data_IF_263127616062
#
_entry.id   IF_263127616062
#
_cell.length_a   1.000
_cell.length_b   1.000
_cell.length_c   1.000
_cell.angle_alpha   90.00
_cell.angle_beta   90.00
_cell.angle_gamma   90.00
#
_symmetry.space_group_name_H-M   'P 1'
#
loop_
_entity.id
_entity.type
_entity.pdbx_description
1 polymer ?
#
# COMPACT_ATOMS: atom_id res chain seq x y z
N UNK A 1 -19.55 -9.08 -46.53
CA UNK A 1 -18.07 -9.50 -46.04
C UNK A 1 -17.19 -8.95 -46.92
N UNK A 2 -16.47 -8.12 -46.49
CA UNK A 2 -15.34 -7.05 -46.90
C UNK A 2 -14.06 -7.67 -47.79
N UNK A 3 -14.16 -7.45 -49.43
CA UNK A 3 -13.20 -8.06 -49.90
C UNK A 3 -11.97 -8.19 -49.59
N UNK A 4 -10.99 -7.62 -48.59
CA UNK A 4 -9.66 -7.53 -48.03
C UNK A 4 -9.92 -8.88 -47.29
N UNK A 5 -10.87 -9.42 -46.18
CA UNK A 5 -10.12 -10.95 -45.81
C UNK A 5 -10.31 -12.29 -46.51
N UNK A 6 -11.30 -11.91 -47.76
CA UNK A 6 -10.95 -13.26 -49.24
C UNK A 6 -9.90 -12.71 -48.91
N UNK A 7 -9.04 -11.42 -50.07
CA UNK A 7 -7.27 -11.95 -50.32
C UNK A 7 -6.32 -11.88 -49.40
N UNK A 8 -6.82 -11.84 -48.06
CA UNK A 8 -5.74 -12.55 -47.42
C UNK A 8 -5.74 -14.21 -46.64
N UNK A 9 -6.80 -14.30 -47.21
CA UNK A 9 -7.67 -16.14 -47.22
C UNK A 9 -6.38 -16.45 -48.63
N UNK A 10 -6.61 -15.81 -49.67
CA UNK A 10 -6.06 -16.31 -50.68
C UNK A 10 -4.27 -16.47 -51.49
N UNK A 11 -4.11 -15.57 -50.07
CA UNK A 11 -2.45 -14.73 -49.89
C UNK A 11 -1.69 -16.37 -49.21
N UNK A 12 -2.20 -16.55 -47.96
CA UNK A 12 -2.42 -18.22 -47.42
C UNK A 12 -2.33 -18.92 -47.86
N UNK A 13 -2.61 -19.28 -48.78
CA UNK A 13 -3.25 -20.66 -49.54
C UNK A 13 -1.89 -20.66 -50.89
N UNK A 14 -1.24 -19.56 -50.95
CA UNK A 14 -0.86 -19.93 -52.47
C UNK A 14 1.01 -19.92 -51.44
N UNK A 15 1.36 -19.45 -50.25
CA UNK A 15 2.90 -19.31 -49.94
C UNK A 15 2.84 -20.78 -48.92
N UNK A 16 3.60 -21.55 -49.77
CA UNK A 16 4.98 -22.62 -49.09
C UNK A 16 4.99 -22.69 -47.87
N UNK A 17 5.39 -23.21 -46.73
CA UNK A 17 5.29 -23.81 -45.19
C UNK A 17 6.75 -23.08 -45.46
N UNK A 18 7.67 -23.15 -46.16
CA UNK A 18 8.86 -22.86 -45.76
C UNK A 18 9.09 -20.59 -46.12
N UNK A 19 8.13 -20.47 -46.76
CA UNK A 19 7.86 -18.64 -46.60
C UNK A 19 7.01 -18.76 -45.66
N UNK A 20 6.06 -19.11 -45.31
CA UNK A 20 5.44 -18.72 -43.66
C UNK A 20 6.78 -18.90 -42.37
N UNK A 21 7.49 -20.06 -42.57
CA UNK A 21 8.53 -20.03 -41.72
C UNK A 21 9.31 -18.50 -41.64
N UNK A 22 9.80 -18.54 -42.81
CA UNK A 22 11.18 -17.39 -42.89
C UNK A 22 10.05 -16.30 -42.35
N UNK A 23 8.98 -16.22 -42.63
CA UNK A 23 8.23 -14.75 -42.05
C UNK A 23 8.11 -14.68 -41.03
N UNK A 24 7.95 -15.53 -39.92
CA UNK A 24 7.62 -15.73 -38.79
C UNK A 24 8.47 -15.50 -38.19
N UNK A 25 9.90 -16.23 -38.39
CA UNK A 25 11.50 -16.44 -38.27
C UNK A 25 11.82 -14.54 -38.40
N UNK A 26 11.74 -14.12 -39.41
CA UNK A 26 11.74 -12.68 -39.61
C UNK A 26 11.21 -11.89 -38.64
N UNK A 27 9.64 -11.54 -38.53
CA UNK A 27 8.76 -10.63 -37.82
C UNK A 27 9.26 -10.97 -36.11
N UNK A 28 9.94 -12.31 -35.86
CA UNK A 28 10.05 -12.45 -34.42
C UNK A 28 11.63 -11.77 -34.29
N UNK A 29 12.66 -11.74 -35.01
CA UNK A 29 13.89 -11.28 -35.07
C UNK A 29 13.43 -9.81 -34.90
N UNK A 30 12.82 -8.96 -36.06
CA UNK A 30 12.32 -7.67 -35.89
C UNK A 30 11.99 -7.34 -34.62
N UNK A 31 10.90 -7.91 -33.82
CA UNK A 31 10.06 -7.62 -32.73
C UNK A 31 11.25 -7.63 -31.70
N UNK A 32 12.58 -8.88 -31.21
CA UNK A 32 13.34 -8.52 -30.81
C UNK A 32 14.59 -7.52 -30.54
N UNK A 33 14.42 -7.47 -31.74
CA UNK A 33 15.32 -6.26 -32.14
C UNK A 33 14.69 -4.67 -31.56
N UNK A 34 13.40 -4.92 -31.99
CA UNK A 34 12.83 -3.34 -31.52
C UNK A 34 12.51 -3.74 -30.02
N UNK A 35 12.75 -4.71 -29.16
CA UNK A 35 12.19 -4.75 -27.51
C UNK A 35 14.11 -4.39 -26.91
N UNK A 36 15.11 -5.17 -27.73
CA UNK A 36 16.66 -4.49 -27.32
C UNK A 36 16.88 -3.17 -27.45
N UNK A 37 16.55 -2.80 -28.63
CA UNK A 37 16.64 -1.12 -29.03
C UNK A 37 15.61 -0.30 -28.67
N UNK A 38 14.45 -0.82 -27.80
CA UNK A 38 13.68 0.53 -27.16
C UNK A 38 14.08 0.34 -25.34
N UNK A 39 14.54 -0.72 -24.70
CA UNK A 39 15.00 -0.63 -24.11
C UNK A 39 16.23 -0.05 -23.68
N UNK A 40 17.07 0.21 -24.60
CA UNK A 40 17.96 1.08 -24.84
C UNK A 40 17.88 2.35 -24.99
N UNK A 41 17.14 2.87 -26.10
CA UNK A 41 16.66 4.64 -26.18
C UNK A 41 15.22 4.89 -25.41
N UNK A 42 14.64 4.58 -24.71
CA UNK A 42 13.34 4.87 -24.24
C UNK A 42 12.90 5.12 -22.77
N UNK A 43 14.08 4.68 -22.62
CA UNK A 43 14.18 5.53 -21.13
C UNK A 43 14.92 6.90 -21.17
N UNK A 44 14.10 8.03 -21.20
CA UNK A 44 14.62 9.39 -20.54
C UNK A 44 15.54 9.30 -19.62
N UNK A 45 16.67 9.97 -20.05
CA UNK A 45 17.51 10.29 -18.76
C UNK A 45 16.94 11.64 -18.02
N UNK A 46 15.90 11.20 -17.48
CA UNK A 46 15.12 11.90 -16.57
C UNK A 46 16.17 11.69 -15.42
N UNK A 47 16.60 13.45 -14.87
CA UNK A 47 17.48 13.13 -14.07
C UNK A 47 19.42 13.10 -14.13
N UNK A 48 19.63 14.04 -14.85
CA UNK A 48 21.19 14.52 -14.61
C UNK A 48 20.92 15.00 -12.71
N UNK A 49 21.26 14.68 -11.70
CA UNK A 49 21.45 14.51 -10.40
C UNK A 49 22.71 15.70 -10.66
N UNK A 50 22.90 16.63 -11.12
CA UNK A 50 23.83 17.53 -10.99
C UNK A 50 23.48 18.96 -10.05
N UNK A 51 23.44 17.75 -8.71
CA UNK A 51 23.36 19.05 -7.69
C UNK A 51 24.64 19.90 -7.97
N UNK A 52 23.96 21.31 -7.79
CA UNK A 52 25.49 22.33 -7.41
C UNK A 52 26.11 21.85 -6.35
N UNK A 53 27.64 21.65 -6.55
CA UNK A 53 28.35 21.11 -5.09
C UNK A 53 27.76 21.75 -3.84
N UNK A 54 26.89 20.53 -2.36
CA UNK A 54 26.34 21.55 -1.50
C UNK A 54 27.91 22.05 -0.97
N UNK A 55 27.53 23.61 -0.62
CA UNK A 55 28.09 23.54 0.22
C UNK A 55 28.64 23.47 1.39
N UNK A 56 29.79 23.04 1.68
CA UNK A 56 30.27 22.27 2.86
C UNK A 56 29.73 22.90 4.23
N UNK A 57 28.25 22.35 4.27
CA UNK A 57 28.00 22.09 6.09
C UNK A 57 27.81 21.14 6.51
N UNK A 58 28.22 20.44 7.35
CA UNK A 58 28.15 19.12 7.79
C UNK A 58 27.03 18.83 7.52
N UNK A 59 27.02 17.62 7.42
CA UNK A 59 25.77 16.62 6.89
C UNK A 59 24.73 16.67 8.18
N UNK A 60 23.82 17.16 7.70
CA UNK A 60 22.71 17.14 8.68
C UNK A 60 22.23 16.25 9.48
N UNK A 61 22.14 15.82 10.87
CA UNK A 61 21.78 14.37 11.18
C UNK A 61 20.65 14.01 10.60
N UNK A 62 19.95 12.75 10.32
CA UNK A 62 18.76 12.12 9.24
C UNK A 62 18.05 12.19 10.63
N UNK A 63 17.09 12.63 9.98
CA UNK A 63 15.44 12.63 11.00
C UNK A 63 14.73 11.31 10.51
N UNK A 64 14.88 10.85 12.19
CA UNK A 64 14.53 8.91 11.92
C UNK A 64 13.34 8.92 12.80
N UNK A 65 12.16 10.12 13.12
CA UNK A 65 11.00 9.79 14.38
C UNK A 65 10.15 10.61 13.44
N UNK A 66 8.80 9.93 13.17
CA UNK A 66 7.99 10.19 11.95
C UNK A 66 6.42 9.84 12.44
N UNK A 67 5.50 10.80 12.59
CA UNK A 67 4.07 10.14 12.55
C UNK A 67 3.79 11.12 11.49
N UNK A 68 3.22 9.89 10.82
CA UNK A 68 2.36 10.20 9.53
C UNK A 68 1.28 9.88 9.87
N UNK A 69 0.79 11.01 10.03
CA UNK A 69 -0.96 10.63 10.38
C UNK A 69 -2.10 10.34 9.37
N UNK A 70 -1.89 9.62 8.69
CA UNK A 70 -2.76 8.72 7.42
C UNK A 70 -4.56 8.66 7.28
N UNK A 71 -5.32 9.51 6.76
CA UNK A 71 -6.20 10.06 6.32
C UNK A 71 -7.27 9.21 5.16
N UNK A 72 -7.82 9.18 5.18
CA UNK A 72 -8.85 8.06 4.08
C UNK A 72 -8.54 8.30 2.67
N UNK A 73 -8.34 7.91 1.98
CA UNK A 73 -8.33 8.25 0.16
C UNK A 73 -7.57 9.70 -0.22
N UNK A 74 -6.00 9.73 0.60
CA UNK A 74 -5.22 11.03 0.26
C UNK A 74 -4.28 10.71 -0.04
N UNK A 75 -3.83 9.47 -1.17
CA UNK A 75 -2.90 8.78 -1.00
C UNK A 75 -1.59 8.12 -0.34
N UNK A 76 -2.64 8.22 1.21
CA UNK A 76 -1.49 7.59 2.69
C UNK A 76 -1.13 6.51 2.00
N UNK A 77 -1.47 5.38 1.83
CA UNK A 77 -0.83 4.17 1.45
C UNK A 77 0.32 4.22 0.89
N UNK A 78 0.38 5.18 -0.13
CA UNK A 78 1.51 5.27 -0.84
C UNK A 78 3.09 5.84 0.24
N UNK A 79 2.79 6.64 0.87
CA UNK A 79 3.90 7.63 2.21
C UNK A 79 3.92 6.16 2.78
N UNK A 80 2.97 5.83 3.08
CA UNK A 80 3.03 5.13 4.55
C UNK A 80 3.87 3.57 3.76
N UNK A 81 3.81 3.13 2.91
CA UNK A 81 4.38 2.20 2.10
C UNK A 81 6.66 2.25 1.98
N UNK A 82 6.35 4.08 1.71
CA UNK A 82 7.76 4.97 1.49
C UNK A 82 8.49 4.94 3.03
N UNK A 83 7.46 5.19 3.85
CA UNK A 83 8.23 5.20 5.61
C UNK A 83 8.32 3.85 6.03
N UNK A 84 7.54 2.67 5.77
CA UNK A 84 7.71 1.34 6.00
C UNK A 84 8.96 0.57 5.48
N UNK A 85 9.40 0.98 4.15
CA UNK A 85 10.39 0.65 3.81
C UNK A 85 11.72 1.44 4.27
N UNK A 86 11.45 3.16 4.10
CA UNK A 86 12.43 3.39 5.40
C UNK A 86 12.51 3.23 6.59
N UNK A 87 11.86 2.44 7.64
CA UNK A 87 12.01 2.08 8.85
C UNK A 87 12.52 0.65 8.47
N UNK A 88 12.14 -0.21 7.70
CA UNK A 88 12.98 -1.56 7.24
C UNK A 88 14.75 -1.59 7.09
N UNK A 89 15.05 -0.34 6.37
CA UNK A 89 16.33 -0.08 5.65
C UNK A 89 17.16 0.53 7.31
N UNK A 90 16.62 1.21 7.92
CA UNK A 90 16.91 1.74 8.62
C UNK A 90 17.28 1.31 9.88
N UNK A 91 16.62 0.21 9.97
CA UNK A 91 16.36 -0.87 11.49
C UNK A 91 15.30 0.01 12.67
N UNK A 92 14.56 0.63 12.40
CA UNK A 92 13.43 1.47 13.16
C UNK A 92 12.46 0.51 13.27
N UNK A 93 11.46 0.76 14.64
CA UNK A 93 10.32 0.45 14.98
C UNK A 93 9.57 1.17 14.47
N UNK A 94 8.41 0.49 13.73
CA UNK A 94 7.42 1.23 13.23
C UNK A 94 6.09 0.58 14.26
N UNK A 95 5.43 1.66 14.87
CA UNK A 95 3.97 1.42 15.42
C UNK A 95 3.30 0.62 14.56
N UNK A 96 3.09 -0.54 14.89
CA UNK A 96 1.44 -1.59 14.48
C UNK A 96 0.91 -1.88 15.59
N UNK A 97 -0.84 -1.81 14.52
CA UNK A 97 -2.27 -2.09 15.74
C UNK A 97 -1.80 -3.71 16.81
N UNK A 98 -2.43 -3.63 17.63
CA UNK A 98 -2.66 -4.77 18.22
C UNK A 98 -3.62 -5.26 17.47
N UNK A 99 -3.43 -6.44 17.43
CA UNK A 99 -4.43 -7.19 16.78
C UNK A 99 -5.68 -7.35 16.83
N UNK A 100 -6.51 -7.23 18.23
CA UNK A 100 -7.78 -7.01 18.45
C UNK A 100 -8.29 -5.46 17.80
N UNK A 101 -7.30 -4.86 17.35
CA UNK A 101 -7.54 -3.28 16.43
C UNK A 101 -7.43 -3.19 15.13
N UNK A 102 -7.54 -4.72 14.80
CA UNK A 102 -7.46 -4.31 12.85
C UNK A 102 -6.18 -3.68 12.48
N UNK A 103 -6.07 -3.38 11.26
CA UNK A 103 -4.91 -2.56 11.05
C UNK A 103 -5.19 -1.02 11.12
N UNK A 104 -5.98 -0.79 11.69
CA UNK A 104 -6.16 0.77 11.79
C UNK A 104 -6.30 1.58 13.11
N UNK A 105 -5.62 1.00 13.64
CA UNK A 105 -5.66 1.44 15.77
C UNK A 105 -6.78 1.29 15.87
N UNK A 106 -7.67 0.19 16.03
CA UNK A 106 -8.84 0.31 16.56
C UNK A 106 -9.90 1.70 16.12
N UNK A 107 -10.14 2.56 14.86
CA UNK A 107 -11.03 3.33 14.27
C UNK A 107 -12.35 3.01 14.05
N UNK A 108 -13.29 3.77 14.57
CA UNK A 108 -12.83 5.07 14.51
C UNK A 108 -12.72 5.79 16.18
N UNK A 109 -12.89 5.30 16.90
CA UNK A 109 -12.16 5.54 17.77
C UNK A 109 -10.44 6.47 18.07
N UNK A 110 -10.89 7.02 19.44
CA UNK A 110 -9.67 8.15 19.90
C UNK A 110 -8.52 7.27 20.19
N UNK A 111 -7.41 7.68 19.50
CA UNK A 111 -5.92 6.89 19.48
C UNK A 111 -5.44 6.94 21.01
N UNK A 112 -5.55 5.55 21.40
CA UNK A 112 -4.71 5.19 22.23
C UNK A 112 -3.50 4.59 22.21
N UNK A 113 -2.51 4.79 23.09
CA UNK A 113 -1.27 3.78 23.22
C UNK A 113 -1.27 2.46 23.13
N UNK A 114 -2.58 1.85 24.12
CA UNK A 114 -2.96 0.51 24.13
C UNK A 114 -3.35 -0.38 22.68
N UNK A 115 -3.36 0.47 21.67
CA UNK A 115 -4.03 0.16 20.63
C UNK A 115 -2.98 -0.60 20.17
N UNK A 116 -1.42 0.06 20.05
CA UNK A 116 -0.41 -0.65 19.64
C UNK A 116 0.56 -1.68 19.83
N UNK A 117 0.73 -2.64 19.18
CA UNK A 117 0.84 -3.93 19.64
C UNK A 117 2.26 -3.97 20.85
N UNK A 118 2.74 -4.38 21.57
CA UNK A 118 3.49 -4.32 22.55
C UNK A 118 4.73 -4.40 22.02
N UNK A 119 4.92 -5.52 21.06
CA UNK A 119 6.37 -5.76 20.77
C UNK A 119 6.73 -4.96 20.03
N UNK A 120 6.03 -3.62 19.76
CA UNK A 120 6.31 -2.35 18.82
C UNK A 120 6.17 -0.83 19.05
N UNK A 121 6.79 -1.06 20.45
CA UNK A 121 7.21 0.23 21.54
C UNK A 121 8.19 0.24 22.00
N UNK A 122 8.58 1.19 22.39
CA UNK A 122 8.69 2.55 21.62
C UNK A 122 8.64 2.67 20.19
N UNK A 123 7.92 3.22 19.31
CA UNK A 123 8.35 3.46 18.02
C UNK A 123 8.92 4.40 17.42
N UNK A 124 9.33 4.49 16.38
CA UNK A 124 10.11 5.56 15.61
C UNK A 124 9.38 5.75 14.74
N UNK A 125 8.32 5.62 14.08
CA UNK A 125 7.95 5.12 12.88
C UNK A 125 6.20 4.98 13.21
N UNK A 126 4.93 5.86 12.49
CA UNK A 126 3.71 5.25 13.00
C UNK A 126 3.01 6.09 11.13
N UNK A 127 2.39 5.25 11.01
CA UNK A 127 2.00 5.57 9.66
C UNK A 127 0.68 4.72 9.55
N UNK A 128 -0.24 4.12 10.21
CA UNK A 128 -0.92 3.94 9.70
C UNK A 128 -2.58 4.39 10.15
N UNK A 129 -3.26 3.98 9.86
CA UNK A 129 -4.57 4.87 10.03
C UNK A 129 -5.14 5.26 11.65
N UNK A 130 -5.39 5.93 12.19
CA UNK A 130 -5.85 6.50 13.49
C UNK A 130 -6.47 7.36 13.96
N UNK A 131 -7.51 7.67 14.73
CA UNK A 131 -8.31 9.28 15.02
C UNK A 131 -7.22 9.59 16.05
N UNK A 132 -6.45 10.79 15.26
CA UNK A 132 -5.74 12.22 16.12
C UNK A 132 -6.12 11.81 17.54
N UNK A 133 -5.40 11.92 18.71
CA UNK A 133 -4.98 12.64 19.88
C UNK A 133 -3.51 12.97 20.12
N UNK A 134 -3.51 14.18 20.51
CA UNK A 134 -1.83 14.78 20.95
C UNK A 134 -1.81 14.31 21.98
N UNK A 135 -1.97 14.33 22.86
CA UNK A 135 -1.73 13.43 23.93
C UNK A 135 -0.88 12.57 24.12
N UNK A 136 -1.85 11.09 23.93
CA UNK A 136 -1.66 9.95 23.65
C UNK A 136 -0.47 9.82 22.64
N UNK A 137 0.08 10.62 21.44
CA UNK A 137 0.80 10.56 20.45
C UNK A 137 2.14 11.11 20.92
N UNK A 138 1.91 11.97 21.64
CA UNK A 138 3.05 12.71 22.17
C UNK A 138 3.89 11.74 23.64
N UNK A 139 2.62 11.25 24.07
CA UNK A 139 3.30 10.01 24.62
C UNK A 139 3.87 8.95 24.52
N UNK A 140 3.29 8.09 23.18
CA UNK A 140 3.80 7.25 22.81
C UNK A 140 5.21 7.51 21.99
N UNK A 141 5.37 9.02 20.88
CA UNK A 141 6.03 8.97 20.24
C UNK A 141 7.72 9.63 21.18
N UNK A 142 8.83 9.00 20.87
CA UNK A 142 9.66 9.65 21.11
C UNK A 142 9.91 11.60 20.84
N UNK A 143 10.56 12.13 21.86
CA UNK A 143 11.06 13.85 22.00
C UNK A 143 11.28 13.35 20.58
N UNK A 144 11.10 14.65 19.96
CA UNK A 144 11.66 15.42 17.93
C UNK A 144 10.81 15.23 17.31
N UNK A 145 9.85 14.28 17.60
CA UNK A 145 8.81 13.59 16.49
C UNK A 145 8.69 14.85 15.44
N UNK A 146 8.38 14.50 14.53
CA UNK A 146 7.75 14.81 13.09
C UNK A 146 6.24 14.46 12.85
N UNK A 147 5.58 15.39 13.19
CA UNK A 147 3.70 15.00 12.64
C UNK A 147 3.88 15.68 11.45
N UNK A 148 3.17 14.64 10.35
CA UNK A 148 2.88 14.92 8.46
C UNK A 148 1.31 14.18 8.37
N UNK A 149 1.00 14.82 7.94
CA UNK A 149 -0.73 14.21 7.28
C UNK A 149 -0.45 14.67 5.86
N UNK A 150 -1.35 14.55 4.79
CA UNK A 150 -1.83 14.77 3.85
C UNK A 150 -3.52 14.84 3.73
N UNK A 151 -3.97 16.11 3.25
CA UNK A 151 -5.38 16.33 3.35
C UNK A 151 -5.92 16.12 1.73
N UNK A 152 -6.85 15.82 1.27
CA UNK A 152 -7.30 16.28 -0.43
C UNK A 152 -8.98 17.27 0.08
N UNK A 153 -9.46 17.60 -1.38
CA UNK A 153 -10.50 17.95 -0.97
C UNK A 153 -11.81 16.94 -0.91
N UNK A 154 -12.33 17.56 -0.33
CA UNK A 154 -13.94 16.72 0.60
C UNK A 154 -14.46 15.82 -0.04
N UNK A 155 -15.08 16.45 -1.48
CA UNK A 155 -15.97 16.00 -2.69
C UNK A 155 -15.19 14.73 -3.19
N UNK A 156 -13.93 14.87 -3.89
CA UNK A 156 -13.32 14.03 -4.42
C UNK A 156 -12.98 12.33 -3.22
N UNK A 157 -12.79 12.83 -1.95
CA UNK A 157 -12.07 11.97 -1.12
C UNK A 157 -13.33 11.22 -0.75
N UNK A 158 -14.85 11.92 -0.92
CA UNK A 158 -15.33 11.05 -0.90
C UNK A 158 -16.02 10.32 -2.20
N UNK A 159 -15.75 10.90 -3.00
CA UNK A 159 -16.36 9.97 -3.85
C UNK A 159 -15.23 8.64 -4.17
N UNK A 160 -14.28 8.88 -3.62
CA UNK A 160 -12.92 7.99 -3.53
C UNK A 160 -13.43 6.81 -2.39
N UNK A 161 -13.87 7.26 -1.22
CA UNK A 161 -14.85 6.56 -0.51
C UNK A 161 -15.83 5.42 -0.23
N UNK A 162 -16.74 5.92 -1.49
CA UNK A 162 -17.97 5.60 -2.12
C UNK A 162 -17.75 4.99 -3.01
N UNK A 163 -16.92 4.86 -4.04
CA UNK A 163 -16.24 3.82 -4.62
C UNK A 163 -15.47 2.89 -4.44
N UNK A 164 -14.70 2.52 -2.94
CA UNK A 164 -13.80 1.92 -2.69
C UNK A 164 -14.92 0.94 -1.62
N UNK A 165 -16.04 1.42 -0.73
CA UNK A 165 -16.87 0.56 -0.34
C UNK A 165 -18.07 0.16 -0.62
N UNK A 166 -18.44 0.70 -1.82
CA UNK A 166 -19.66 0.43 -2.72
C UNK A 166 -19.23 -0.32 -4.06
N UNK A 167 -18.55 -1.38 -3.92
CA UNK A 167 -18.22 -2.29 -4.99
C UNK A 167 -19.42 -3.36 -5.07
N UNK A 168 -20.19 -4.01 -6.05
CA UNK A 168 -20.89 -4.54 -6.08
C UNK A 168 -20.46 -6.06 -6.06
N UNK A 169 -21.30 -5.95 -4.37
CA UNK A 169 -20.68 -7.32 -3.72
C UNK A 169 -21.22 -7.37 -1.94
N UNK A 170 -22.36 -6.03 -2.18
CA UNK A 170 -22.78 -5.64 -0.98
C UNK A 170 -23.66 -6.63 0.01
N UNK A 171 -23.11 -7.91 0.11
CA UNK A 171 -23.98 -9.05 0.83
C UNK A 171 -22.20 -9.74 1.40
N UNK A 172 -21.03 -8.99 1.94
CA UNK A 172 -19.84 -9.14 2.37
C UNK A 172 -20.60 -10.49 3.72
N UNK A 173 -20.26 -11.81 3.31
CA UNK A 173 -20.09 -12.46 4.27
C UNK A 173 -18.62 -12.24 4.81
N UNK A 174 -18.27 -12.79 5.68
CA UNK A 174 -17.10 -13.50 6.19
C UNK A 174 -15.74 -13.70 5.81
N UNK A 175 -16.03 -13.94 4.27
CA UNK A 175 -15.31 -14.71 3.80
C UNK A 175 -14.57 -13.71 2.68
N UNK A 176 -15.59 -12.84 2.77
CA UNK A 176 -15.39 -11.48 1.18
C UNK A 176 -14.55 -10.92 1.94
N UNK A 177 -14.49 -10.31 3.66
CA UNK A 177 -14.00 -9.74 4.35
C UNK A 177 -12.25 -10.37 4.48
N UNK A 178 -12.35 -10.91 4.43
CA UNK A 178 -11.01 -12.36 5.25
C UNK A 178 -10.18 -12.18 3.56
N UNK A 179 -10.97 -12.34 2.80
CA UNK A 179 -10.26 -12.37 1.11
C UNK A 179 -9.96 -10.77 0.65
N UNK A 180 -10.86 -10.02 1.17
CA UNK A 180 -10.35 -8.40 0.93
C UNK A 180 -9.21 -8.18 2.05
N UNK A 181 -9.05 -8.48 2.81
CA UNK A 181 -8.05 -8.31 3.95
C UNK A 181 -6.96 -9.06 3.26
N UNK A 182 -6.92 -10.33 3.00
CA UNK A 182 -5.61 -10.74 1.88
C UNK A 182 -5.66 -10.26 0.54
N UNK A 183 -6.12 -9.55 0.38
CA UNK A 183 -6.04 -8.39 -1.31
C UNK A 183 -5.16 -7.47 -0.88
N UNK A 184 -5.10 -6.87 -0.02
CA UNK A 184 -4.92 -5.68 0.65
C UNK A 184 -3.26 -5.75 1.42
N UNK A 185 -2.39 -5.23 0.43
CA UNK A 185 -0.77 -4.98 0.41
C UNK A 185 -0.68 -4.35 1.69
N UNK A 186 -1.20 -3.66 1.86
CA UNK A 186 -1.16 -2.79 3.10
C UNK A 186 -0.91 -3.96 4.36
N UNK A 187 -2.16 -4.49 4.56
CA UNK A 187 -2.20 -5.64 5.83
C UNK A 187 -1.13 -6.88 5.67
N UNK A 188 -0.93 -6.88 5.00
CA UNK A 188 0.51 -8.11 4.84
C UNK A 188 1.43 -7.35 4.99
N UNK A 189 2.00 -5.82 4.37
CA UNK A 189 2.73 -5.45 4.43
C UNK A 189 3.12 -5.60 6.62
N UNK A 190 2.39 -4.86 6.89
CA UNK A 190 1.99 -4.81 8.37
C UNK A 190 1.86 -5.90 9.29
N UNK A 191 1.59 -7.26 8.60
CA UNK A 191 1.70 -8.48 9.26
C UNK A 191 3.38 -8.86 9.13
N UNK A 192 3.72 -8.83 7.98
CA UNK A 192 5.43 -8.94 7.68
C UNK A 192 6.75 -8.10 8.83
N UNK A 193 6.05 -6.97 8.60
CA UNK A 193 6.59 -5.68 9.81
C UNK A 193 6.68 -6.04 11.22
N UNK A 194 5.64 -6.75 11.74
CA UNK A 194 4.94 -6.95 12.91
C UNK A 194 5.80 -8.51 13.79
N UNK A 195 5.70 -9.66 12.42
CA UNK A 195 6.47 -10.81 12.87
C UNK A 195 7.82 -10.57 13.04
N UNK A 196 8.59 -9.25 11.87
CA UNK A 196 10.10 -9.17 11.85
C UNK A 196 10.21 -8.56 13.32
N UNK A 197 9.62 -7.65 13.64
CA UNK A 197 9.86 -7.22 14.97
C UNK A 197 9.53 -7.81 16.26
N UNK A 198 8.96 -8.84 16.47
CA UNK A 198 8.12 -9.57 17.12
C UNK A 198 9.47 -10.42 17.14
N UNK A 199 10.50 -10.80 16.47
CA UNK A 199 12.20 -11.85 16.30
C UNK A 199 12.82 -10.59 16.84
N UNK A 200 13.01 -9.66 16.20
CA UNK A 200 14.13 -8.59 16.76
C UNK A 200 13.87 -8.43 18.19
N UNK A 201 12.58 -8.23 18.69
CA UNK A 201 12.45 -8.20 20.38
C UNK A 201 12.13 -9.61 21.08
N UNK A 202 12.14 -10.33 20.51
CA UNK A 202 12.14 -12.24 21.01
C UNK A 202 13.21 -12.02 22.18
N UNK A 203 14.69 -11.52 22.68
CA UNK A 203 15.16 -11.47 23.06
C UNK A 203 14.86 -10.77 24.14
N UNK A 204 13.62 -10.61 24.37
CA UNK A 204 12.68 -9.49 25.54
C UNK A 204 11.48 -9.93 25.66
N UNK A 205 10.42 -10.79 25.58
CA UNK A 205 9.52 -10.90 25.29
C UNK A 205 8.82 -10.09 27.01
N UNK A 206 7.55 -9.66 27.31
CA UNK A 206 6.89 -9.31 28.03
C UNK A 206 5.50 -9.89 27.85
N UNK A 207 4.83 -9.94 28.46
CA UNK A 207 3.37 -10.53 28.48
C UNK A 207 3.09 -9.66 27.93
N UNK A 208 1.83 -10.21 27.00
CA UNK A 208 0.87 -9.04 25.64
C UNK A 208 -0.39 -8.81 27.55
N UNK A 209 -0.44 -7.64 27.40
CA UNK A 209 -1.75 -7.00 28.00
C UNK A 209 -3.23 -7.35 27.62
N UNK A 210 -4.22 -7.57 28.19
CA UNK A 210 -5.41 -8.16 27.69
C UNK A 210 -5.90 -6.70 27.46
N UNK A 211 -6.84 -6.34 26.49
CA UNK A 211 -7.59 -4.90 26.12
C UNK A 211 -8.81 -5.05 26.95
N UNK A 212 -9.14 -4.37 27.74
CA UNK A 212 -10.07 -4.52 28.45
C UNK A 212 -11.37 -4.13 27.88
N UNK A 213 -11.74 -3.37 26.82
CA UNK A 213 -12.79 -3.45 26.16
C UNK A 213 -12.32 -3.81 24.41
N UNK A 214 -12.50 -4.54 23.97
CA UNK A 214 -12.13 -5.62 22.51
C UNK A 214 -13.25 -4.46 21.86
N UNK A 215 -13.20 -3.98 20.54
CA UNK A 215 -14.42 -3.21 19.49
C UNK A 215 -15.14 -4.27 18.89
N UNK A 216 -16.47 -3.77 18.99
CA UNK A 216 -17.24 -4.24 18.42
C UNK A 216 -17.54 -4.65 17.37
N UNK A 217 -17.86 -5.88 17.31
CA UNK A 217 -17.93 -6.52 16.00
C UNK A 217 -18.86 -5.82 14.68
N UNK A 218 -18.56 -5.64 13.35
CA UNK A 218 -19.00 -5.31 12.34
C UNK A 218 -20.32 -5.02 12.11
N UNK A 219 -20.95 -4.01 12.16
CA UNK A 219 -22.17 -3.55 12.05
C UNK A 219 -22.93 -4.50 10.71
N UNK A 220 -23.27 -5.31 10.90
CA UNK A 220 -24.25 -6.44 10.36
C UNK A 220 -25.16 -4.92 9.30
N UNK A 221 -25.22 -4.86 8.00
CA UNK A 221 -25.98 -3.86 7.43
C UNK A 221 -27.30 -4.94 7.04
N UNK A 222 -28.83 -3.87 7.85
CA UNK A 222 -29.55 -4.76 8.04
C UNK A 222 -30.07 -5.45 6.36
N UNK A 223 -30.65 -6.94 5.57
CA UNK A 223 -31.13 -6.38 4.54
C UNK A 223 -32.06 -5.65 4.10
N UNK A 224 -31.85 -4.91 3.03
CA UNK A 224 -32.93 -4.61 2.06
C UNK A 224 -34.44 -5.08 1.96
N UNK A 225 -35.56 -4.75 2.85
CA UNK A 225 -36.29 -5.31 2.93
C UNK A 225 -37.24 -5.42 1.37
N UNK A 226 -38.20 -6.05 0.65
CA UNK A 226 -38.11 -6.27 -0.47
C UNK A 226 -39.10 -4.59 -0.87
N UNK A 227 -38.57 -4.58 -1.87
CA UNK A 227 -39.31 -3.25 -2.70
C UNK A 227 -40.41 -4.10 -3.16
N UNK A 228 -41.35 -3.89 -2.98
CA UNK A 228 -43.17 -3.67 -3.61
C UNK A 228 -43.21 -2.98 -4.11
N UNK A 229 -44.25 -3.42 -5.18
CA UNK A 229 -44.84 -2.75 -6.65
C UNK A 229 -45.94 -0.90 -6.03
#
# INVERSE_FOLDING_TARGET
>A
MPPILQRLQQATKMMSRRKILLLVLGCSTVSLLIHQGAQLSWYPKLFPLSCPPLRNSPPRPKHMTVAFLKTHKTAGTTVQNILFRFAERHNLTVALPHPSCEHQFCYPRNFSAHFVHPATRPPHVLASHLRFDRAELERLMPPGTVYVTILREPAAMFESLFSYYNLPGGGAGPATEACLKLAMPEVQYSNYLLRKQKRRGGARARPEPVLDNPPPRPIRVLPRGPQGP
#
